data_IF_809560777488
#
_entry.id   IF_809560777488
#
_cell.length_a   1.000
_cell.length_b   1.000
_cell.length_c   1.000
_cell.angle_alpha   90.00
_cell.angle_beta   90.00
_cell.angle_gamma   90.00
#
_symmetry.space_group_name_H-M   'P 1'
#
loop_
_entity.id
_entity.type
_entity.pdbx_description
1 polymer ?
#
# COMPACT_ATOMS: atom_id res chain seq x y z
N UNK A 1 -0.20 -8.05 3.78
CA UNK A 1 0.64 -6.58 4.04
C UNK A 1 1.09 -5.99 4.87
N UNK A 2 0.45 -6.60 6.58
CA UNK A 2 0.23 -5.65 7.98
C UNK A 2 -0.85 -5.47 7.73
N UNK A 3 -1.30 -3.97 8.98
CA UNK A 3 -2.71 -3.84 9.38
C UNK A 3 -3.62 -4.80 9.43
N UNK A 4 -3.46 -6.00 10.01
CA UNK A 4 -4.41 -6.48 10.09
C UNK A 4 -5.32 -6.42 11.10
N UNK A 5 -5.04 -5.32 12.32
CA UNK A 5 -6.22 -4.80 13.11
C UNK A 5 -6.23 -3.52 12.93
N UNK A 6 -7.50 -3.03 13.75
CA UNK A 6 -7.44 -1.24 13.62
C UNK A 6 -6.46 -0.57 14.58
N UNK A 7 -6.12 -1.18 15.56
CA UNK A 7 -5.56 -0.53 16.41
C UNK A 7 -4.34 -1.60 17.30
N UNK A 8 -4.38 -2.45 17.11
CA UNK A 8 -3.54 -3.89 17.74
C UNK A 8 -4.45 -4.61 18.90
N UNK A 9 -5.53 -4.83 18.20
CA UNK A 9 -6.38 -5.00 19.52
C UNK A 9 -6.08 -6.51 19.33
N UNK A 10 -5.86 -6.95 20.37
CA UNK A 10 -4.97 -8.94 20.84
C UNK A 10 -6.63 -9.98 20.00
N UNK A 11 -7.99 -9.18 20.67
CA UNK A 11 -9.19 -10.17 20.82
C UNK A 11 -9.48 -10.45 19.06
N UNK A 12 -8.96 -8.99 18.32
CA UNK A 12 -9.17 -8.90 16.70
C UNK A 12 -7.69 -9.49 16.05
N UNK A 13 -6.76 -9.31 16.05
CA UNK A 13 -5.33 -10.69 15.77
C UNK A 13 -6.27 -12.50 16.35
N UNK A 14 -6.54 -12.47 17.80
CA UNK A 14 -7.00 -13.68 16.94
C UNK A 14 -7.90 -14.50 16.50
N UNK A 15 -9.04 -13.27 15.95
CA UNK A 15 -10.09 -13.21 15.56
C UNK A 15 -9.85 -13.77 13.74
N UNK A 16 -9.15 -12.84 13.75
CA UNK A 16 -8.31 -12.97 12.40
C UNK A 16 -7.59 -14.67 11.80
N UNK A 17 -6.50 -14.61 13.09
CA UNK A 17 -6.22 -16.06 13.10
C UNK A 17 -6.80 -16.88 13.16
N UNK A 18 -8.20 -17.54 13.33
CA UNK A 18 -9.07 -18.50 13.44
C UNK A 18 -9.35 -18.15 11.82
N UNK A 19 -9.83 -17.32 11.26
CA UNK A 19 -10.34 -17.10 9.80
C UNK A 19 -9.00 -17.69 8.92
N UNK A 20 -7.77 -17.30 8.67
CA UNK A 20 -6.93 -17.54 8.51
C UNK A 20 -6.23 -18.73 8.36
N UNK A 21 -6.76 -19.52 9.72
CA UNK A 21 -6.23 -21.19 9.93
C UNK A 21 -7.93 -21.74 8.60
N UNK A 22 -8.87 -21.76 8.84
CA UNK A 22 -9.30 -22.04 7.52
C UNK A 22 -9.04 -22.08 6.41
N UNK A 23 -8.35 -20.63 6.01
CA UNK A 23 -7.69 -20.44 4.47
C UNK A 23 -6.71 -21.39 4.70
N UNK A 24 -6.03 -22.04 5.49
CA UNK A 24 -4.74 -23.25 5.65
C UNK A 24 -5.00 -24.33 5.35
N UNK A 25 -5.99 -24.50 6.47
CA UNK A 25 -7.21 -25.48 6.08
C UNK A 25 -8.01 -26.17 4.59
N UNK A 26 -7.79 -25.54 3.95
CA UNK A 26 -8.10 -25.49 2.41
C UNK A 26 -7.14 -25.78 1.72
N UNK A 27 -5.63 -25.51 2.46
CA UNK A 27 -4.81 -26.40 0.99
C UNK A 27 -4.31 -24.56 0.72
N UNK A 28 -4.57 -23.49 1.30
CA UNK A 28 -3.44 -22.28 0.47
C UNK A 28 -2.57 -21.98 1.62
N UNK A 29 -1.64 -21.85 1.47
CA UNK A 29 -0.63 -21.40 1.92
C UNK A 29 -0.96 -19.53 2.23
N UNK A 30 -1.05 -19.25 3.63
CA UNK A 30 -0.91 -17.96 4.30
C UNK A 30 0.24 -17.40 4.81
N UNK A 31 0.60 -16.13 4.66
CA UNK A 31 2.04 -15.30 4.73
C UNK A 31 1.49 -13.93 5.40
N UNK A 32 1.97 -14.03 6.68
CA UNK A 32 1.71 -12.27 7.50
C UNK A 32 2.82 -11.59 7.76
N UNK A 33 2.86 -10.54 7.63
CA UNK A 33 3.91 -9.43 8.18
C UNK A 33 3.01 -8.46 9.28
N UNK A 34 3.28 -7.55 10.15
CA UNK A 34 3.10 -6.71 10.51
C UNK A 34 2.59 -4.96 9.93
N UNK A 35 1.71 -4.29 10.05
CA UNK A 35 1.63 -2.88 10.29
C UNK A 35 2.08 -2.22 11.19
N UNK A 36 2.14 -0.66 10.99
CA UNK A 36 2.20 -0.08 12.03
C UNK A 36 0.83 0.05 12.91
N UNK A 37 -0.75 -0.33 12.49
CA UNK A 37 -1.59 -0.79 13.34
C UNK A 37 -1.53 -1.84 14.22
N UNK A 38 -0.42 -2.71 13.70
CA UNK A 38 -1.10 -4.57 14.69
C UNK A 38 0.19 -4.32 15.82
N UNK A 39 0.99 -3.78 16.06
CA UNK A 39 2.34 -3.82 17.78
C UNK A 39 1.90 -2.76 18.36
N UNK A 40 1.73 -3.15 19.46
CA UNK A 40 2.70 -1.56 20.28
C UNK A 40 1.10 -0.05 20.45
N UNK A 41 0.54 -0.16 19.53
CA UNK A 41 -0.27 0.54 19.18
C UNK A 41 -1.10 1.56 20.25
N UNK A 42 -1.12 2.37 20.56
CA UNK A 42 -1.24 3.10 21.77
C UNK A 42 -2.89 3.76 22.14
N UNK A 43 -3.59 2.95 20.84
CA UNK A 43 -4.75 3.51 21.25
C UNK A 43 -5.88 2.16 20.62
N UNK A 44 -5.37 0.30 21.06
CA UNK A 44 -6.33 -0.08 21.24
C UNK A 44 -7.20 -0.26 22.06
N UNK A 45 -8.47 -0.53 21.43
CA UNK A 45 -9.84 -0.13 21.86
C UNK A 45 -11.09 -1.28 21.79
N UNK A 46 -11.91 -1.57 22.90
CA UNK A 46 -12.72 -1.92 22.58
C UNK A 46 -14.44 -1.46 22.52
N UNK A 47 -15.12 -1.09 21.63
CA UNK A 47 -17.00 -0.32 21.26
C UNK A 47 -17.90 -1.28 21.70
N UNK A 48 -18.70 -0.60 22.38
CA UNK A 48 -19.74 -1.03 22.46
C UNK A 48 -20.98 -0.06 22.65
N UNK A 49 -22.14 -0.11 21.96
CA UNK A 49 -22.60 1.07 21.50
C UNK A 49 -21.72 1.75 21.38
N UNK A 50 -22.07 3.10 22.28
CA UNK A 50 -21.78 4.41 22.17
C UNK A 50 -20.32 4.34 23.07
N UNK A 51 -20.00 3.68 23.63
CA UNK A 51 -19.24 3.44 24.60
C UNK A 51 -17.49 2.97 24.14
N UNK A 52 -16.13 3.94 24.20
CA UNK A 52 -14.99 3.24 23.62
C UNK A 52 -14.57 2.87 25.14
N UNK A 53 -13.44 2.01 25.50
CA UNK A 53 -12.59 1.59 26.67
C UNK A 53 -11.94 0.96 26.13
N UNK A 54 -10.44 1.30 26.73
CA UNK A 54 -8.81 0.74 26.26
C UNK A 54 -9.42 -0.98 26.17
N UNK A 55 -8.71 -1.43 24.93
CA UNK A 55 -8.86 -3.06 25.08
C UNK A 55 -7.32 -3.58 25.31
N UNK A 56 -6.82 -4.74 25.32
CA UNK A 56 -5.33 -5.32 25.48
C UNK A 56 -4.78 -4.81 23.90
N UNK A 57 -3.65 -4.75 24.02
CA UNK A 57 -3.08 -4.59 22.59
C UNK A 57 -2.30 -5.31 22.14
N UNK A 58 -1.58 -5.92 21.54
CA UNK A 58 -0.63 -6.63 20.70
C UNK A 58 1.00 -6.45 21.02
N UNK A 59 2.14 -6.52 21.84
CA UNK A 59 3.34 -6.84 21.37
C UNK A 59 3.74 -7.94 20.54
N UNK A 60 5.18 -7.37 20.36
CA UNK A 60 5.87 -8.39 18.93
C UNK A 60 6.06 -9.92 19.48
N UNK A 61 6.15 -9.92 20.37
CA UNK A 61 6.25 -11.34 20.62
C UNK A 61 4.99 -11.97 20.69
N UNK A 62 3.94 -11.38 20.95
CA UNK A 62 2.28 -11.65 20.92
C UNK A 62 2.16 -12.02 19.42
N UNK A 63 2.38 -10.76 18.77
CA UNK A 63 2.06 -11.14 17.42
C UNK A 63 2.79 -12.25 17.01
N UNK A 64 3.92 -12.63 17.00
CA UNK A 64 4.59 -13.30 16.63
C UNK A 64 3.71 -14.84 17.16
N UNK A 65 3.70 -15.28 18.30
CA UNK A 65 2.51 -15.97 19.07
C UNK A 65 1.40 -16.42 18.37
N UNK A 66 0.59 -15.66 18.32
CA UNK A 66 -0.43 -15.81 17.14
C UNK A 66 -0.80 -16.08 15.67
N UNK A 67 0.48 -15.79 15.51
CA UNK A 67 0.61 -15.58 13.86
C UNK A 67 1.97 -16.67 13.33
N UNK A 68 2.75 -17.20 14.24
CA UNK A 68 3.74 -18.17 13.59
C UNK A 68 3.46 -19.32 13.05
N UNK A 69 2.35 -19.67 12.91
CA UNK A 69 1.67 -20.70 11.79
C UNK A 69 2.17 -20.30 10.30
N UNK A 70 1.94 -18.71 10.24
CA UNK A 70 1.54 -18.18 8.90
C UNK A 70 2.45 -17.67 8.43
N UNK A 71 3.71 -18.43 7.71
CA UNK A 71 4.68 -18.04 7.58
C UNK A 71 6.31 -18.36 7.76
N UNK A 72 6.13 -17.69 9.65
CA UNK A 72 7.35 -17.93 10.25
C UNK A 72 7.51 -19.18 10.18
N UNK A 73 7.29 -20.18 10.31
CA UNK A 73 7.58 -22.01 11.27
C UNK A 73 7.94 -22.62 9.43
N UNK A 74 7.77 -21.89 8.24
CA UNK A 74 7.78 -22.35 7.08
C UNK A 74 9.36 -21.28 6.83
N UNK A 75 9.86 -20.45 7.30
CA UNK A 75 10.91 -19.94 7.24
C UNK A 75 11.91 -20.34 6.76
N UNK A 76 12.57 -19.93 5.74
CA UNK A 76 14.19 -20.72 5.94
C UNK A 76 15.36 -19.97 5.79
N UNK A 77 14.66 -18.76 6.64
CA UNK A 77 15.68 -17.77 7.49
C UNK A 77 14.96 -16.88 8.10
N UNK A 78 14.88 -16.52 9.86
CA UNK A 78 14.09 -14.83 9.63
C UNK A 78 15.87 -13.98 10.14
N UNK A 79 15.40 -12.70 10.22
CA UNK A 79 16.01 -11.83 11.07
C UNK A 79 15.93 -12.19 11.92
N UNK A 80 17.40 -11.78 13.00
CA UNK A 80 17.36 -11.63 14.56
C UNK A 80 16.79 -10.73 15.73
N UNK A 81 16.19 -9.31 14.53
CA UNK A 81 15.92 -8.20 15.19
C UNK A 81 14.57 -7.64 14.76
N UNK A 82 13.72 -8.09 14.08
CA UNK A 82 12.37 -8.29 13.59
C UNK A 82 12.11 -9.06 12.94
N UNK A 83 10.83 -9.15 12.87
CA UNK A 83 9.99 -9.95 12.29
C UNK A 83 9.76 -10.22 10.66
N UNK A 84 11.15 -9.98 10.25
CA UNK A 84 11.29 -9.90 9.10
C UNK A 84 11.35 -11.87 8.69
N UNK A 85 11.12 -12.69 7.55
CA UNK A 85 11.81 -13.70 7.03
C UNK A 85 11.56 -14.21 6.06
N UNK A 86 11.94 -14.67 5.33
CA UNK A 86 11.96 -15.48 4.01
C UNK A 86 11.63 -16.61 3.82
N UNK A 87 10.19 -16.79 2.87
CA UNK A 87 9.46 -18.23 2.57
C UNK A 87 9.62 -18.33 1.17
N UNK A 88 10.14 -20.07 0.90
CA UNK A 88 10.41 -20.03 -0.55
C UNK A 88 9.19 -20.72 -0.73
N UNK A 89 8.48 -20.54 -1.77
CA UNK A 89 7.35 -20.41 -2.43
C UNK A 89 7.60 -21.90 -3.59
N UNK A 90 8.48 -21.69 -4.18
CA UNK A 90 9.08 -22.91 -5.16
C UNK A 90 10.22 -22.68 -4.78
N UNK A 91 11.25 -23.43 -6.49
CA UNK A 91 12.46 -23.58 -6.19
C UNK A 91 13.00 -23.02 -7.21
N UNK A 92 12.33 -21.83 -7.47
CA UNK A 92 12.41 -20.79 -8.16
C UNK A 92 11.99 -19.10 -8.08
N UNK A 93 11.65 -18.72 -6.60
CA UNK A 93 10.76 -17.75 -6.31
C UNK A 93 10.58 -17.53 -4.57
N UNK A 94 11.49 -16.66 -4.33
CA UNK A 94 11.23 -16.62 -2.71
C UNK A 94 10.30 -15.15 -2.22
N UNK A 95 9.45 -15.22 -0.89
CA UNK A 95 9.28 -14.12 -0.69
C UNK A 95 9.64 -13.66 0.19
N UNK A 96 10.08 -12.31 0.58
CA UNK A 96 11.37 -11.63 1.25
C UNK A 96 9.76 -10.78 2.35
N UNK A 97 9.74 -11.52 3.42
CA UNK A 97 8.61 -10.99 3.96
C UNK A 97 9.40 -9.82 5.22
N UNK A 98 9.26 -8.62 5.08
CA UNK A 98 9.74 -7.74 5.72
C UNK A 98 9.21 -6.79 7.08
N UNK A 99 9.31 -6.90 8.01
CA UNK A 99 8.82 -5.95 9.08
C UNK A 99 9.53 -5.00 8.87
N UNK A 100 8.56 -3.69 8.37
CA UNK A 100 9.28 -2.21 8.31
C UNK A 100 8.78 -1.53 9.36
N UNK A 101 7.57 -1.70 10.56
CA UNK A 101 7.33 -1.04 11.48
C UNK A 101 8.29 -0.63 12.72
N UNK A 102 7.84 0.53 12.91
CA UNK A 102 8.98 1.10 14.44
C UNK A 102 7.88 0.81 15.23
N UNK A 103 8.28 -0.13 16.05
CA UNK A 103 6.92 -0.35 17.31
C UNK A 103 7.54 0.06 18.45
N UNK A 104 9.28 0.02 18.11
CA UNK A 104 9.68 -0.02 20.35
C UNK A 104 10.88 1.20 19.45
N UNK A 105 11.32 1.87 20.59
CA UNK A 105 10.84 2.13 21.92
C UNK A 105 9.77 2.57 22.25
N UNK A 106 9.07 3.64 21.17
CA UNK A 106 7.86 3.84 20.81
C UNK A 106 7.16 4.01 19.36
N UNK A 107 6.33 3.67 19.25
CA UNK A 107 4.97 3.48 18.13
C UNK A 107 4.81 4.69 17.51
N UNK A 108 5.87 4.16 16.23
CA UNK A 108 5.44 5.32 15.00
C UNK A 108 4.58 5.46 13.58
N UNK A 109 4.06 5.69 13.42
CA UNK A 109 3.33 5.78 12.00
C UNK A 109 4.40 5.35 10.62
N UNK A 110 5.52 5.94 10.70
CA UNK A 110 6.25 6.00 9.24
C UNK A 110 6.93 4.36 9.64
N UNK A 111 7.64 3.96 8.79
CA UNK A 111 8.65 2.50 9.06
C UNK A 111 9.59 2.86 8.31
N UNK A 112 10.74 1.72 8.81
CA UNK A 112 11.98 1.81 8.32
C UNK A 112 12.41 0.25 8.25
N UNK A 113 13.67 -0.25 7.82
CA UNK A 113 14.25 -1.37 7.76
C UNK A 113 15.62 -1.38 8.49
N UNK A 114 15.93 -2.00 9.65
CA UNK A 114 16.82 -1.36 10.53
C UNK A 114 18.21 -1.87 9.61
N UNK A 115 19.43 -1.33 9.92
CA UNK A 115 20.70 -2.03 9.67
C UNK A 115 21.03 -3.18 9.69
N UNK A 116 20.67 -4.00 10.91
CA UNK A 116 20.78 -5.34 10.80
C UNK A 116 19.73 -6.39 9.85
N UNK A 117 18.62 -5.93 9.35
CA UNK A 117 17.38 -6.57 8.41
C UNK A 117 18.36 -6.24 7.32
N UNK A 118 18.63 -4.76 6.70
CA UNK A 118 19.11 -4.54 5.95
C UNK A 118 20.37 -5.66 5.45
N UNK A 119 21.06 -5.60 6.11
CA UNK A 119 22.62 -6.73 6.18
C UNK A 119 22.03 -8.06 5.78
N UNK A 120 20.83 -8.55 7.06
CA UNK A 120 20.49 -9.79 6.45
C UNK A 120 19.52 -10.06 5.01
N UNK A 121 18.98 -8.81 4.85
CA UNK A 121 18.47 -9.12 3.09
C UNK A 121 19.70 -9.42 2.42
N UNK A 122 21.02 -8.57 2.13
CA UNK A 122 21.99 -8.87 1.40
C UNK A 122 22.07 -10.04 1.12
N UNK A 123 22.69 -10.58 2.53
CA UNK A 123 22.50 -11.92 2.57
C UNK A 123 21.78 -13.11 1.66
N UNK A 124 21.14 -12.94 1.91
CA UNK A 124 19.37 -13.26 1.33
C UNK A 124 19.34 -13.34 -0.17
N UNK A 125 20.10 -12.05 -0.54
CA UNK A 125 19.79 -11.78 -1.64
C UNK A 125 21.29 -12.31 -2.39
N UNK A 126 22.54 -12.55 -1.83
CA UNK A 126 23.31 -13.28 -2.15
C UNK A 126 22.87 -14.71 -2.70
N UNK A 127 22.83 -15.41 -1.68
CA UNK A 127 22.03 -16.47 -1.77
C UNK A 127 21.30 -17.50 -2.54
N UNK A 128 20.04 -16.41 -3.33
CA UNK A 128 18.85 -16.79 -3.87
C UNK A 128 19.70 -15.95 -5.37
N UNK A 129 20.67 -15.66 -5.54
CA UNK A 129 21.33 -15.27 -6.68
C UNK A 129 22.24 -16.27 -7.33
N UNK A 130 22.84 -17.08 -6.64
CA UNK A 130 23.60 -18.16 -6.32
C UNK A 130 22.45 -19.20 -6.63
N UNK A 131 21.42 -19.46 -6.11
CA UNK A 131 20.40 -20.64 -6.42
C UNK A 131 19.75 -19.98 -7.69
N UNK A 132 20.25 -18.90 -8.08
CA UNK A 132 19.25 -17.94 -9.56
C UNK A 132 17.79 -18.62 -9.39
N UNK A 133 17.17 -17.93 -8.38
CA UNK A 133 15.89 -17.57 -7.44
C UNK A 133 15.43 -16.16 -7.77
N UNK A 134 14.37 -16.01 -8.08
CA UNK A 134 13.72 -14.28 -8.17
C UNK A 134 13.29 -14.53 -6.39
N UNK A 135 13.69 -13.09 -6.09
CA UNK A 135 13.09 -12.33 -4.31
C UNK A 135 12.09 -11.75 -5.37
N UNK A 136 11.04 -12.01 -3.93
CA UNK A 136 9.79 -10.87 -4.15
C UNK A 136 9.72 -10.31 -3.04
N UNK A 137 10.26 -8.98 -2.87
CA UNK A 137 10.27 -8.32 -1.35
C UNK A 137 8.72 -8.29 -1.08
N UNK A 138 7.94 -7.84 0.26
CA UNK A 138 6.85 -7.31 0.62
C UNK A 138 7.31 -6.74 2.17
N UNK A 139 6.22 -5.92 2.42
CA UNK A 139 6.10 -5.10 3.34
C UNK A 139 4.95 -4.02 3.55
N UNK A 140 4.75 -3.71 4.91
CA UNK A 140 3.51 -3.09 4.94
C UNK A 140 4.03 -1.60 4.14
N UNK A 141 5.02 -0.58 4.68
CA UNK A 141 5.36 0.37 4.37
C UNK A 141 6.20 0.32 3.07
N UNK A 142 5.78 1.90 2.31
CA UNK A 142 5.99 1.83 0.87
C UNK A 142 7.52 2.07 0.42
N UNK A 143 8.24 1.53 -0.67
CA UNK A 143 9.37 1.68 -1.07
C UNK A 143 9.85 3.23 -1.91
N UNK A 144 8.96 3.45 -2.48
CA UNK A 144 9.23 4.66 -3.15
C UNK A 144 7.83 5.61 -2.97
N UNK A 145 8.19 6.44 -3.13
CA UNK A 145 7.46 7.64 -2.77
C UNK A 145 6.40 7.42 -4.17
N UNK A 146 4.92 6.80 -3.53
CA UNK A 146 4.03 6.36 -4.00
C UNK A 146 3.34 7.77 -4.81
N UNK A 147 2.55 8.55 -3.56
CA UNK A 147 1.54 10.02 -3.62
C UNK A 147 2.12 10.97 -3.47
N UNK A 148 1.64 12.04 -4.60
CA UNK A 148 2.17 13.49 -3.96
C UNK A 148 1.09 14.00 -2.74
N UNK A 149 -0.09 13.23 -2.22
CA UNK A 149 -0.65 13.62 -1.36
C UNK A 149 0.02 12.55 -0.38
N UNK A 150 0.81 12.39 -0.25
CA UNK A 150 1.46 11.56 1.25
C UNK A 150 2.66 11.23 0.98
N UNK A 151 4.11 12.29 1.43
CA UNK A 151 4.75 12.39 0.88
C UNK A 151 5.83 11.77 1.86
N UNK A 152 5.37 11.62 3.55
CA UNK A 152 5.90 11.28 4.48
C UNK A 152 5.61 10.30 5.60
N UNK A 153 6.09 9.78 5.81
CA UNK A 153 5.77 8.35 7.12
C UNK A 153 5.29 7.11 5.67
N UNK A 154 4.57 7.16 4.90
CA UNK A 154 4.48 6.79 3.80
C UNK A 154 5.36 5.34 3.38
N UNK A 155 6.50 6.59 2.97
CA UNK A 155 7.69 5.55 2.38
C UNK A 155 8.79 5.06 3.85
N UNK A 156 9.47 3.78 3.69
CA UNK A 156 10.57 3.82 4.88
C UNK A 156 11.56 4.54 4.26
N UNK A 157 11.83 5.01 5.79
CA UNK A 157 13.01 6.37 5.94
C UNK A 157 14.55 6.13 5.16
N UNK A 158 14.58 4.92 5.03
CA UNK A 158 15.90 4.32 4.15
C UNK A 158 15.54 3.74 2.47
N UNK A 159 14.60 4.29 1.79
CA UNK A 159 14.02 3.86 0.67
C UNK A 159 15.14 3.74 -0.11
N UNK A 160 16.29 5.12 -0.58
CA UNK A 160 17.43 4.93 -1.04
C UNK A 160 18.21 3.28 -1.08
N UNK A 161 18.68 3.47 0.14
CA UNK A 161 19.48 2.60 0.43
C UNK A 161 19.25 0.73 0.01
N UNK A 162 17.81 0.73 0.14
CA UNK A 162 16.75 -0.56 0.15
C UNK A 162 16.89 -0.38 -1.59
N UNK A 163 16.29 0.81 -2.14
CA UNK A 163 16.11 0.70 -3.35
C UNK A 163 16.90 0.11 -4.16
N UNK A 164 18.57 0.83 -3.86
CA UNK A 164 20.15 0.45 -4.17
C UNK A 164 20.16 -0.73 -4.23
N UNK A 165 20.02 -1.39 -2.95
CA UNK A 165 20.21 -2.68 -2.70
C UNK A 165 19.42 -3.84 -3.55
N UNK A 166 18.30 -3.60 -3.53
CA UNK A 166 17.42 -4.48 -4.79
C UNK A 166 17.38 -4.53 -5.95
N UNK A 167 18.09 -3.15 -6.74
CA UNK A 167 17.98 -3.12 -8.09
C UNK A 167 19.41 -3.87 -8.29
N UNK A 168 20.18 -3.97 -7.63
CA UNK A 168 21.60 -4.66 -7.66
C UNK A 168 21.56 -5.96 -7.84
N UNK A 169 20.57 -6.78 -7.12
CA UNK A 169 19.89 -8.02 -7.26
C UNK A 169 18.87 -8.07 -8.67
N UNK A 170 18.56 -7.17 -8.95
CA UNK A 170 17.57 -7.11 -10.06
C UNK A 170 16.21 -7.97 -9.95
N UNK A 171 15.82 -7.49 -8.62
CA UNK A 171 14.74 -7.41 -8.24
C UNK A 171 13.35 -6.52 -8.89
N UNK A 172 12.42 -7.91 -9.48
CA UNK A 172 11.50 -7.43 -10.73
C UNK A 172 10.62 -6.62 -9.72
N UNK A 173 9.97 -6.73 -8.60
CA UNK A 173 8.97 -5.80 -8.36
C UNK A 173 9.02 -6.00 -6.25
N UNK A 174 8.20 -5.26 -5.93
CA UNK A 174 7.97 -4.90 -4.59
C UNK A 174 6.45 -4.81 -4.18
N UNK A 175 5.91 -5.63 -3.46
CA UNK A 175 4.70 -5.34 -3.00
C UNK A 175 4.53 -4.86 -1.44
N UNK A 176 3.53 -3.57 -1.78
CA UNK A 176 3.26 -2.89 0.41
C UNK A 176 1.84 -2.68 0.37
N UNK A 177 1.54 -1.88 1.13
CA UNK A 177 0.20 -1.67 1.26
C UNK A 177 0.07 -0.26 1.99
N UNK A 178 -0.41 0.07 3.47
CA UNK A 178 -0.36 1.18 4.37
C UNK A 178 -1.12 2.65 3.42
N UNK A 179 -0.57 2.94 1.90
CA UNK A 179 -1.40 4.36 1.77
C UNK A 179 -2.66 4.03 1.43
N UNK A 180 -3.37 2.88 1.57
CA UNK A 180 -4.64 2.27 1.25
C UNK A 180 -5.29 2.78 -0.07
N UNK A 181 -4.65 2.75 -1.08
CA UNK A 181 -4.59 3.14 -2.72
C UNK A 181 -4.19 1.85 -3.39
N UNK A 182 -4.33 1.62 -4.69
CA UNK A 182 -4.12 1.02 -5.31
C UNK A 182 -3.11 1.19 -6.43
N UNK A 183 -1.60 1.02 -6.73
CA UNK A 183 -0.40 1.99 -6.96
C UNK A 183 0.33 1.34 -8.03
N UNK A 184 0.69 1.27 -9.24
CA UNK A 184 1.72 0.73 -9.73
C UNK A 184 2.89 1.92 -10.07
N UNK A 185 4.19 2.03 -9.48
CA UNK A 185 5.15 2.52 -10.03
C UNK A 185 6.40 2.11 -9.79
N UNK A 186 7.09 2.73 -10.90
CA UNK A 186 8.23 2.09 -11.64
C UNK A 186 9.30 3.22 -11.03
N UNK A 187 10.45 2.62 -9.89
CA UNK A 187 11.67 3.36 -10.31
C UNK A 187 12.49 4.10 -11.27
N UNK A 188 12.43 5.11 -11.24
CA UNK A 188 13.54 5.69 -12.57
C UNK A 188 14.57 5.99 -12.13
N UNK A 189 15.82 5.77 -11.74
CA UNK A 189 17.51 6.06 -11.64
C UNK A 189 17.59 6.75 -12.58
N UNK A 190 17.95 8.26 -12.13
CA UNK A 190 18.55 8.87 -13.71
C UNK A 190 19.69 8.72 -13.73
N UNK A 191 20.67 6.92 -12.95
CA UNK A 191 21.96 7.02 -12.80
C UNK A 191 21.49 5.36 -13.80
N UNK A 192 22.48 4.88 -14.44
CA UNK A 192 22.91 3.37 -15.08
C UNK A 192 22.32 2.38 -14.47
N UNK A 193 21.44 2.50 -13.90
CA UNK A 193 21.12 1.22 -13.47
C UNK A 193 21.72 0.01 -14.43
N UNK A 194 22.47 -1.10 -13.65
CA UNK A 194 22.74 -2.13 -14.69
C UNK A 194 21.41 -2.87 -15.51
N UNK A 195 21.43 -2.78 -16.27
CA UNK A 195 20.20 -3.23 -17.77
C UNK A 195 19.20 -2.23 -17.63
N UNK A 196 19.22 -1.06 -16.86
CA UNK A 196 18.18 -0.40 -17.39
C UNK A 196 17.28 -0.24 -16.25
N UNK A 197 16.61 -1.49 -15.89
CA UNK A 197 15.32 -2.21 -15.36
C UNK A 197 14.54 -1.28 -14.72
N UNK A 198 15.04 -0.77 -13.85
CA UNK A 198 14.27 -0.46 -12.47
C UNK A 198 13.25 -1.41 -11.77
N UNK A 199 12.74 -1.21 -10.70
CA UNK A 199 12.34 -1.90 -9.75
C UNK A 199 10.94 -1.22 -10.12
N UNK A 200 9.53 -2.12 -10.04
CA UNK A 200 8.27 -1.41 -9.85
C UNK A 200 7.52 -2.19 -8.45
N UNK A 201 7.32 -0.69 -7.52
CA UNK A 201 6.25 -0.96 -6.72
C UNK A 201 4.95 -1.17 -7.09
N UNK A 202 4.11 -2.27 -6.20
CA UNK A 202 2.86 -2.48 -6.49
C UNK A 202 2.34 -2.24 -5.31
N UNK A 203 1.37 -1.10 -4.76
CA UNK A 203 0.59 -0.98 -3.63
C UNK A 203 -0.32 -1.62 -4.01
N UNK A 204 -1.03 -1.79 -2.78
CA UNK A 204 -2.33 -2.65 -2.81
C UNK A 204 -3.41 -1.74 -1.74
N UNK A 205 -4.28 -1.62 -2.69
CA UNK A 205 -5.31 -1.01 -1.74
C UNK A 205 -6.15 -1.78 -0.95
N UNK A 206 -6.85 -1.29 0.69
CA UNK A 206 -7.37 -2.49 1.45
C UNK A 206 -8.21 -3.33 1.11
N UNK A 207 -8.41 -4.65 1.86
CA UNK A 207 -9.16 -5.34 1.37
C UNK A 207 -11.30 -4.71 1.41
N UNK A 208 -11.36 -4.20 2.72
CA UNK A 208 -12.30 -3.72 3.20
C UNK A 208 -13.04 -2.54 2.93
N UNK A 209 -12.29 -1.83 1.95
CA UNK A 209 -12.59 -0.35 1.35
C UNK A 209 -12.40 -0.49 -0.09
N UNK A 210 -13.54 -0.11 -0.46
CA UNK A 210 -14.57 -0.49 -2.12
C UNK A 210 -13.62 0.40 -3.04
N UNK A 211 -13.39 -0.62 -3.82
CA UNK A 211 -14.45 -1.87 -4.84
C UNK A 211 -13.88 -2.82 -3.92
N UNK A 212 -13.32 -3.31 -2.84
CA UNK A 212 -12.98 -4.55 -2.14
C UNK A 212 -12.26 -5.50 -3.04
N UNK A 213 -11.24 -5.19 -3.50
CA UNK A 213 -10.64 -5.86 -4.77
C UNK A 213 -9.04 -6.46 -3.53
N UNK A 214 -8.57 -7.42 -4.19
CA UNK A 214 -7.74 -8.15 -4.11
C UNK A 214 -6.64 -8.54 -5.26
N UNK A 215 -5.27 -8.32 -5.36
CA UNK A 215 -4.44 -8.59 -6.25
C UNK A 215 -3.55 -10.17 -6.31
N UNK A 216 -3.57 -10.48 -7.77
CA UNK A 216 -3.27 -11.85 -8.12
C UNK A 216 -2.11 -11.46 -9.37
N UNK A 217 -0.59 -12.06 -9.04
CA UNK A 217 0.55 -11.85 -9.29
C UNK A 217 0.86 -13.02 -9.43
N UNK A 218 0.95 -13.80 -11.35
CA UNK A 218 1.37 -14.93 -11.93
C UNK A 218 2.46 -15.02 -12.33
N UNK A 219 3.42 -15.68 -12.13
CA UNK A 219 4.74 -15.79 -13.70
C UNK A 219 4.50 -17.07 -14.39
N UNK A 220 4.37 -16.29 -15.22
CA UNK A 220 4.36 -17.59 -16.38
C UNK A 220 6.01 -18.40 -16.95
N UNK A 221 5.28 -19.42 -17.69
CA UNK A 221 6.62 -20.68 -17.59
C UNK A 221 7.77 -20.02 -18.68
N UNK A 222 7.27 -18.70 -19.17
CA UNK A 222 8.17 -18.16 -20.15
C UNK A 222 9.07 -17.36 -19.11
N UNK A 223 9.14 -17.15 -18.09
CA UNK A 223 9.66 -15.94 -17.11
C UNK A 223 8.93 -14.36 -16.67
N UNK A 224 7.78 -14.29 -17.70
CA UNK A 224 7.08 -13.00 -17.84
C UNK A 224 5.97 -13.18 -16.51
N UNK A 225 5.74 -12.05 -15.67
CA UNK A 225 4.82 -11.44 -14.92
C UNK A 225 3.81 -11.20 -15.49
N UNK A 226 2.37 -11.78 -14.63
CA UNK A 226 0.81 -10.63 -14.80
C UNK A 226 0.34 -10.57 -14.07
N UNK A 227 0.19 -9.25 -13.48
CA UNK A 227 -0.28 -8.35 -12.45
C UNK A 227 -1.93 -8.27 -12.43
N UNK A 228 -3.06 -8.43 -11.78
CA UNK A 228 -4.21 -7.78 -12.23
C UNK A 228 -4.81 -7.48 -10.49
N UNK A 229 -5.77 -6.43 -10.69
CA UNK A 229 -6.82 -6.95 -9.17
C UNK A 229 -7.90 -7.60 -9.59
N UNK A 230 -8.93 -7.67 -8.46
CA UNK A 230 -10.09 -8.67 -8.86
C UNK A 230 -10.68 -8.55 -7.34
N UNK A 231 -12.38 -7.51 -7.67
CA UNK A 231 -13.30 -7.54 -6.44
C UNK A 231 -13.62 -8.91 -5.90
N UNK A 232 -13.35 -9.18 -4.73
CA UNK A 232 -14.21 -10.21 -3.73
C UNK A 232 -15.75 -10.05 -3.93
N UNK A 233 -16.00 -11.62 -4.74
CA UNK A 233 -17.33 -11.59 -5.17
C UNK A 233 -18.30 -11.91 -3.87
N UNK A 234 -19.07 -10.47 -3.04
CA UNK A 234 -19.61 -11.21 -1.82
C UNK A 234 -21.05 -11.05 -2.81
N UNK A 235 -21.21 -10.72 -3.44
CA UNK A 235 -22.99 -10.80 -4.36
C UNK A 235 -23.06 -12.58 -4.27
N UNK A 236 -22.14 -12.83 -5.20
CA UNK A 236 -22.10 -14.28 -5.60
C UNK A 236 -22.28 -15.01 -4.43
N UNK A 237 -21.30 -14.80 -3.11
CA UNK A 237 -21.12 -15.40 -1.87
C UNK A 237 -22.92 -15.45 -1.90
N UNK A 238 -23.35 -14.21 -1.37
CA UNK A 238 -24.80 -13.93 -0.92
C UNK A 238 -25.39 -15.15 -1.48
N UNK A 239 -25.87 -14.88 -2.45
CA UNK A 239 -26.76 -15.39 -3.50
C UNK A 239 -26.74 -17.43 -3.11
N UNK A 240 -25.21 -17.68 -3.32
CA UNK A 240 -24.97 -19.33 -2.49
C UNK A 240 -25.53 -19.28 -1.84
N UNK A 241 -24.97 -18.76 -0.76
CA UNK A 241 -25.55 -19.51 0.80
C UNK A 241 -26.98 -18.55 1.34
N UNK A 242 -27.50 -18.17 0.27
CA UNK A 242 -29.36 -17.81 0.55
C UNK A 242 -28.96 -16.67 1.22
N UNK A 243 -28.68 -15.55 1.30
CA UNK A 243 -28.81 -14.37 2.37
C UNK A 243 -29.71 -13.31 1.08
N UNK A 244 -30.49 -12.84 2.35
CA UNK A 244 -31.75 -12.29 1.72
C UNK A 244 -31.43 -10.64 2.27
N UNK A 245 -29.97 -10.10 2.50
CA UNK A 245 -29.82 -8.67 2.71
C UNK A 245 -29.68 -8.15 1.04
N UNK A 246 -30.38 -7.27 0.57
CA UNK A 246 -30.44 -6.26 -0.80
C UNK A 246 -28.85 -5.99 -0.82
N UNK A 247 -27.72 -5.41 0.31
CA UNK A 247 -26.82 -4.43 -0.31
C UNK A 247 -25.73 -5.60 0.16
N UNK A 248 -25.97 -7.16 0.37
CA UNK A 248 -25.07 -8.13 0.23
C UNK A 248 -25.30 -8.52 -1.46
N UNK A 249 -26.47 -8.69 -1.64
CA UNK A 249 -26.97 -9.14 -3.30
C UNK A 249 -26.41 -8.79 -3.49
N UNK A 250 -26.48 -6.98 -3.60
CA UNK A 250 -26.16 -5.67 -4.25
C UNK A 250 -24.55 -5.20 -3.70
N UNK A 251 -23.52 -5.47 -3.44
CA UNK A 251 -22.33 -5.38 -2.32
C UNK A 251 -21.96 -4.38 -3.67
N UNK A 252 -20.87 -4.63 -4.55
CA UNK A 252 -20.64 -3.56 -5.51
C UNK A 252 -21.16 -2.41 -5.34
N UNK A 253 -22.45 -2.43 -5.96
CA UNK A 253 -22.42 -0.87 -6.24
C UNK A 253 -23.10 0.01 -4.50
N UNK A 254 -23.58 -1.32 -3.45
CA UNK A 254 -23.63 -1.06 -1.62
C UNK A 254 -22.12 -0.31 -1.48
N UNK A 255 -21.45 -1.05 -1.69
CA UNK A 255 -19.87 -0.36 -1.31
C UNK A 255 -19.10 0.37 -1.80
N UNK A 256 -19.59 1.03 -3.61
CA UNK A 256 -18.79 1.98 -4.28
C UNK A 256 -20.23 3.21 -3.06
N UNK A 257 -20.99 3.31 -2.90
CA UNK A 257 -22.06 4.29 -2.84
C UNK A 257 -21.86 4.80 -1.60
N UNK A 258 -21.45 3.97 -0.86
CA UNK A 258 -21.32 3.57 0.56
C UNK A 258 -19.55 4.72 1.14
N UNK A 259 -19.23 4.52 -0.01
CA UNK A 259 -17.68 5.10 0.08
C UNK A 259 -17.76 6.37 -0.43
N UNK A 260 -18.43 6.77 -1.29
CA UNK A 260 -18.92 7.80 -1.93
C UNK A 260 -19.64 9.04 -1.38
N UNK A 261 -20.99 8.35 -0.54
CA UNK A 261 -21.46 9.08 0.55
C UNK A 261 -20.59 9.65 1.54
N UNK A 262 -19.78 9.12 2.24
CA UNK A 262 -18.86 9.15 3.37
C UNK A 262 -18.07 9.70 2.73
N UNK A 263 -16.90 10.43 1.98
CA UNK A 263 -16.11 10.97 1.21
C UNK A 263 -16.97 12.29 0.68
N UNK A 264 -18.15 12.39 0.07
CA UNK A 264 -18.58 13.35 -0.32
C UNK A 264 -19.18 14.43 0.94
N UNK A 265 -19.70 13.46 1.83
CA UNK A 265 -20.24 14.70 3.51
C UNK A 265 -19.06 15.05 3.61
N UNK A 266 -17.84 14.64 3.87
CA UNK A 266 -16.85 15.06 4.38
C UNK A 266 -16.09 16.64 3.53
N UNK A 267 -16.23 16.62 2.11
CA UNK A 267 -15.78 17.34 1.02
C UNK A 267 -17.27 18.70 1.23
N UNK A 268 -18.78 18.18 1.14
CA UNK A 268 -19.29 19.03 1.35
C UNK A 268 -19.63 20.39 3.00
N UNK A 269 -18.71 19.23 3.64
CA UNK A 269 -18.61 20.22 5.24
C UNK A 269 -17.49 21.16 5.41
N UNK A 270 -16.30 20.59 4.48
CA UNK A 270 -15.13 21.37 4.73
C UNK A 270 -15.24 22.73 3.67
N UNK A 271 -16.49 22.63 2.66
CA UNK A 271 -16.34 23.53 1.61
C UNK A 271 -17.44 24.99 2.14
N UNK A 272 -16.68 25.93 2.37
CA UNK A 272 -17.52 27.15 2.94
C UNK A 272 -18.17 28.24 2.06
N UNK A 273 -17.63 28.38 1.02
CA UNK A 273 -18.07 29.97 -0.03
C UNK A 273 -18.78 29.48 -1.26
N UNK A 274 -19.35 28.39 -1.10
CA UNK A 274 -20.53 28.11 -2.64
C UNK A 274 -22.26 27.68 -2.03
N UNK A 275 -22.79 28.04 -3.07
CA UNK A 275 -24.42 27.42 -2.64
C UNK A 275 -24.41 26.37 -2.45
N UNK A 276 -25.69 25.44 -1.59
CA UNK A 276 -25.64 24.11 -1.61
C UNK A 276 -25.33 23.46 -2.77
N UNK A 277 -26.16 23.93 -3.56
CA UNK A 277 -26.41 22.76 -5.03
C UNK A 277 -24.79 22.78 -5.66
N UNK A 278 -24.03 23.88 -5.34
CA UNK A 278 -22.46 23.79 -6.31
C UNK A 278 -21.79 23.26 -5.19
N UNK A 279 -21.75 23.21 -3.87
CA UNK A 279 -20.87 22.26 -2.82
C UNK A 279 -21.16 21.01 -2.95
N UNK A 280 -22.68 20.59 -3.11
CA UNK A 280 -22.93 18.97 -3.62
C UNK A 280 -22.45 18.43 -4.74
N UNK A 281 -22.17 19.55 -6.09
CA UNK A 281 -21.86 18.75 -7.31
C UNK A 281 -20.15 18.44 -6.77
N UNK A 282 -19.71 19.66 -6.19
CA UNK A 282 -18.14 19.95 -5.81
C UNK A 282 -17.52 18.50 -5.60
N UNK A 283 -18.83 18.28 -4.26
CA UNK A 283 -18.06 17.44 -2.94
C UNK A 283 -18.18 15.87 -3.50
N UNK A 284 -19.59 15.50 -4.83
CA UNK A 284 -19.31 14.76 -5.66
C UNK A 284 -18.55 14.34 -6.47
N UNK A 285 -18.03 15.43 -6.73
CA UNK A 285 -16.44 14.97 -7.91
C UNK A 285 -15.29 14.94 -6.88
N UNK A 286 -15.22 15.46 -6.19
CA UNK A 286 -14.12 15.03 -5.02
C UNK A 286 -14.26 13.16 -4.71
N UNK A 287 -15.21 12.93 -4.34
CA UNK A 287 -15.77 11.61 -4.10
C UNK A 287 -15.32 10.25 -5.20
N UNK A 288 -16.48 10.83 -5.81
CA UNK A 288 -15.92 9.96 -7.47
C UNK A 288 -14.64 9.87 -7.79
N UNK A 289 -13.62 10.94 -7.48
CA UNK A 289 -12.07 11.09 -8.44
C UNK A 289 -11.50 10.01 -7.05
N UNK A 290 -11.48 10.50 -5.59
CA UNK A 290 -11.32 9.80 -4.89
C UNK A 290 -11.13 7.95 -4.44
N UNK A 291 -12.48 7.42 -5.01
CA UNK A 291 -13.00 6.05 -5.62
C UNK A 291 -11.88 5.80 -6.59
N UNK A 292 -11.77 6.42 -7.63
CA UNK A 292 -10.87 6.22 -8.98
C UNK A 292 -9.56 5.72 -8.27
N UNK A 293 -9.25 7.29 -8.01
CA UNK A 293 -7.75 7.08 -7.01
C UNK A 293 -7.68 6.00 -6.34
N UNK A 294 -8.36 5.82 -5.51
CA UNK A 294 -8.23 4.26 -4.24
C UNK A 294 -8.39 3.41 -5.18
N UNK A 295 -9.25 3.27 -5.44
CA UNK A 295 -9.03 1.47 -6.77
C UNK A 295 -7.68 1.88 -7.67
N UNK A 296 -7.15 2.47 -8.14
CA UNK A 296 -6.45 2.20 -9.22
C UNK A 296 -6.89 2.25 -10.31
N UNK A 297 -7.89 3.25 -10.61
CA UNK A 297 -9.11 2.93 -11.90
C UNK A 297 -7.83 4.65 -12.43
N UNK A 298 -7.94 4.25 -13.90
CA UNK A 298 -7.63 5.74 -14.61
C UNK A 298 -8.28 6.64 -14.77
N UNK A 299 -8.32 7.88 -14.51
CA UNK A 299 -9.09 9.21 -14.31
C UNK A 299 -8.83 9.71 -15.32
N UNK A 300 -10.36 10.08 -16.37
CA UNK A 300 -9.67 10.99 -17.76
C UNK A 300 -9.82 12.09 -17.14
N UNK A 301 -8.38 12.46 -17.09
CA UNK A 301 -8.46 14.35 -16.71
C UNK A 301 -8.72 15.42 -17.55
N UNK A 302 -9.18 14.75 -18.25
CA UNK A 302 -9.42 15.51 -19.81
C UNK A 302 -10.89 16.44 -19.38
N UNK A 303 -11.79 15.41 -18.86
CA UNK A 303 -13.06 15.03 -18.61
C UNK A 303 -12.99 15.95 -17.70
N UNK A 304 -12.43 15.66 -16.58
CA UNK A 304 -12.71 16.14 -15.18
C UNK A 304 -12.38 17.92 -15.55
N UNK A 305 -11.46 18.01 -16.25
CA UNK A 305 -10.64 19.44 -16.06
C UNK A 305 -12.04 20.51 -16.96
N UNK A 306 -12.68 19.64 -17.96
CA UNK A 306 -13.88 20.86 -18.42
C UNK A 306 -15.46 20.62 -17.66
N UNK A 307 -15.41 19.53 -16.71
CA UNK A 307 -16.83 19.64 -16.52
C UNK A 307 -17.18 20.78 -15.46
N UNK A 308 -18.27 21.19 -14.87
CA UNK A 308 -18.58 22.11 -14.48
C UNK A 308 -18.40 22.54 -12.64
N UNK A 309 -18.35 21.35 -12.02
CA UNK A 309 -18.18 20.71 -10.67
C UNK A 309 -16.61 21.08 -10.90
N UNK A 310 -15.53 20.96 -11.48
CA UNK A 310 -14.39 21.10 -11.52
C UNK A 310 -14.08 22.68 -11.80
N UNK A 311 -14.66 23.22 -12.97
CA UNK A 311 -14.50 24.80 -12.69
C UNK A 311 -15.06 25.50 -11.28
N UNK A 312 -16.34 25.08 -10.45
CA UNK A 312 -16.27 25.12 -9.19
C UNK A 312 -15.68 25.11 -8.25
N UNK A 313 -14.60 24.18 -8.32
CA UNK A 313 -13.43 24.65 -7.27
C UNK A 313 -12.62 24.95 -7.68
N UNK A 314 -12.01 25.45 -9.27
CA UNK A 314 -11.26 26.48 -9.57
C UNK A 314 -11.90 27.93 -8.65
N UNK A 315 -13.23 28.15 -9.00
CA UNK A 315 -13.62 29.54 -8.83
C UNK A 315 -14.45 29.58 -7.06
N UNK A 316 -14.40 28.65 -6.26
CA UNK A 316 -15.08 28.88 -4.83
C UNK A 316 -13.92 27.94 -3.54
N UNK A 317 -13.61 27.41 -3.97
CA UNK A 317 -11.81 26.56 -2.77
C UNK A 317 -10.92 27.54 -2.60
N UNK A 318 -11.15 28.78 -3.61
CA UNK A 318 -9.70 29.08 -3.46
C UNK A 318 -8.25 28.40 -3.34
N UNK A 319 -7.15 28.72 -2.64
CA UNK A 319 -6.14 28.11 -2.71
C UNK A 319 -6.14 27.03 -1.43
N UNK A 320 -7.04 26.42 -1.28
CA UNK A 320 -7.32 25.25 -0.23
C UNK A 320 -6.80 24.27 -0.07
N UNK A 321 -6.59 23.79 0.88
CA UNK A 321 -6.22 21.82 1.33
C UNK A 321 -6.95 21.27 0.43
N UNK A 322 -8.51 21.15 0.03
CA UNK A 322 -9.38 20.32 -0.72
C UNK A 322 -8.83 20.11 -2.24
N UNK A 323 -8.48 21.61 -2.96
CA UNK A 323 -8.31 22.20 -3.73
C UNK A 323 -7.08 21.51 -4.38
N UNK A 324 -5.95 21.47 -3.69
CA UNK A 324 -4.88 21.15 -3.63
C UNK A 324 -4.41 19.66 -3.67
N UNK A 325 -5.48 18.58 -3.23
CA UNK A 325 -5.73 17.37 -2.91
C UNK A 325 -6.33 16.67 -4.27
N UNK A 326 -7.05 17.47 -4.68
CA UNK A 326 -8.01 17.03 -6.12
C UNK A 326 -6.84 17.16 -7.00
N UNK A 327 -6.09 18.47 -7.15
CA UNK A 327 -5.24 18.42 -8.38
C UNK A 327 -4.20 17.01 -8.16
N UNK A 328 -3.52 17.02 -7.67
CA UNK A 328 -2.78 15.77 -7.13
C UNK A 328 -3.33 14.70 -7.52
N UNK A 329 -4.94 14.21 -7.06
CA UNK A 329 -5.40 13.55 -7.31
C UNK A 329 -5.13 13.13 -9.10
N UNK A 330 -5.78 14.13 -9.67
CA UNK A 330 -5.62 14.26 -11.11
C UNK A 330 -3.91 14.33 -11.78
N UNK A 331 -2.58 14.17 -10.90
CA UNK A 331 -1.39 14.25 -11.35
C UNK A 331 -1.45 13.24 -11.38
N UNK A 332 -1.51 11.85 -10.42
CA UNK A 332 -1.62 10.67 -10.14
C UNK A 332 -2.09 9.87 -10.78
N UNK A 333 -3.64 9.91 -10.98
CA UNK A 333 -4.51 8.90 -11.63
C UNK A 333 -4.30 9.10 -12.91
N UNK A 334 -3.36 8.92 -13.84
CA UNK A 334 -3.67 9.37 -15.76
C UNK A 334 -3.31 7.84 -16.00
N UNK A 335 -2.72 6.62 -14.95
CA UNK A 335 -1.87 5.86 -15.50
C UNK A 335 -3.37 4.22 -15.05
N UNK A 336 -3.83 3.34 -15.55
CA UNK A 336 -4.34 2.22 -14.76
C UNK A 336 -3.46 1.36 -13.82
N UNK A 337 -3.59 1.61 -12.70
CA UNK A 337 -2.51 0.70 -11.72
C UNK A 337 -3.40 -0.69 -11.47
N UNK A 338 -4.50 -1.48 -11.98
CA UNK A 338 -5.00 -1.96 -12.16
C UNK A 338 -4.58 -3.74 -12.35
N UNK A 339 -3.78 -3.23 -13.67
CA UNK A 339 -3.09 -3.93 -14.51
C UNK A 339 -1.08 -4.08 -14.69
N UNK A 340 -0.48 -5.21 -14.63
CA UNK A 340 0.70 -4.87 -14.79
C UNK A 340 1.45 -6.44 -15.94
N UNK A 341 1.86 -6.06 -17.01
CA UNK A 341 2.76 -7.21 -17.84
C UNK A 341 3.95 -6.64 -17.67
N UNK A 342 4.86 -7.50 -17.33
CA UNK A 342 6.85 -7.33 -17.27
C UNK A 342 6.54 -8.84 -18.32
N UNK A 343 7.60 -8.61 -19.18
CA UNK A 343 8.77 -9.60 -19.94
C UNK A 343 10.38 -9.74 -19.09
N UNK A 344 10.75 -11.39 -18.71
CA UNK A 344 12.00 -11.59 -18.48
C UNK A 344 13.02 -11.22 -19.33
N UNK A 345 14.04 -10.12 -19.25
CA UNK A 345 15.17 -9.75 -20.42
C UNK A 345 14.83 -8.91 -20.91
N UNK A 346 13.45 -8.20 -20.97
CA UNK A 346 13.09 -6.85 -21.43
C UNK A 346 13.06 -5.67 -20.07
N UNK A 347 11.95 -6.21 -19.43
CA UNK A 347 11.58 -5.05 -18.11
C UNK A 347 12.06 -5.48 -16.58
N UNK A 348 12.80 -6.86 -16.76
CA UNK A 348 13.82 -7.35 -15.60
C UNK A 348 14.58 -8.24 -16.02
N UNK A 349 15.81 -8.61 -15.41
CA UNK A 349 16.41 -9.15 -15.55
C UNK A 349 16.41 -10.53 -15.67
N UNK A 350 16.91 -11.97 -16.82
CA UNK A 350 16.64 -13.44 -16.74
C UNK A 350 17.11 -13.78 -15.38
N UNK A 351 16.53 -14.93 -14.72
CA UNK A 351 16.83 -15.77 -13.79
C UNK A 351 18.36 -16.30 -14.43
N UNK A 352 19.32 -15.81 -13.12
CA UNK A 352 20.64 -16.19 -13.43
C UNK A 352 21.47 -15.35 -14.07
N UNK A 353 21.17 -13.96 -14.34
CA UNK A 353 21.30 -13.18 -15.62
C UNK A 353 22.43 -12.21 -14.14
N UNK A 354 23.66 -12.50 -14.82
CA UNK A 354 24.78 -11.17 -14.20
C UNK A 354 24.56 -9.93 -13.95
N UNK A 355 24.27 -9.23 -13.34
CA UNK A 355 23.37 -7.48 -13.60
C UNK A 355 25.22 -7.08 -13.38
N UNK A 356 25.57 -6.66 -14.66
CA UNK A 356 27.19 -5.64 -14.06
C UNK A 356 27.30 -4.82 -13.78
N UNK A 357 27.93 -4.83 -12.54
CA UNK A 357 28.01 -3.81 -11.63
C UNK A 357 28.73 -2.44 -12.41
N UNK A 358 28.09 -1.16 -11.90
CA UNK A 358 29.55 0.05 -12.93
C UNK A 358 30.18 0.28 -11.50
N UNK A 359 30.86 -0.32 -11.01
CA UNK A 359 31.28 0.19 -9.98
C UNK A 359 32.60 1.30 -10.32
N UNK A 360 32.60 1.73 -11.44
CA UNK A 360 33.48 2.64 -12.28
C UNK A 360 32.84 3.93 -12.46
N UNK A 361 31.61 4.83 -12.22
CA UNK A 361 31.18 5.92 -12.23
C UNK A 361 31.86 6.89 -11.22
N UNK A 362 33.08 7.34 -11.36
CA UNK A 362 32.94 8.74 -10.52
C UNK A 362 32.42 9.80 -10.46
N UNK A 363 32.01 10.10 -9.42
CA UNK A 363 31.11 11.57 -8.79
C UNK A 363 31.49 12.21 -9.32
N UNK A 364 29.95 12.87 -9.76
CA UNK A 364 30.17 14.37 -10.32
C UNK A 364 28.03 14.57 -9.53
N UNK A 365 28.96 15.69 -8.56
CA UNK A 365 27.75 16.03 -7.54
C UNK A 365 27.32 17.51 -8.84
N UNK A 366 26.43 17.85 -9.04
CA UNK A 366 25.49 18.93 -9.30
C UNK A 366 24.78 18.93 -8.83
N UNK A 367 24.55 20.01 -7.39
CA UNK A 367 23.57 20.69 -7.09
C UNK A 367 22.57 21.09 -7.99
N UNK A 368 21.07 20.75 -7.80
CA UNK A 368 19.74 21.08 -8.45
C UNK A 368 19.33 22.26 -7.55
N UNK A 369 18.87 23.01 -7.59
CA UNK A 369 18.21 24.21 -6.87
C UNK A 369 16.82 23.25 -6.46
N UNK A 370 16.43 23.53 -4.90
CA UNK A 370 15.38 23.71 -3.73
C UNK A 370 14.71 24.22 -5.03
N UNK A 371 13.51 24.03 -5.26
CA UNK A 371 11.85 24.32 -5.83
C UNK A 371 11.13 23.95 -4.63
N UNK A 372 10.89 24.08 -3.47
CA UNK A 372 10.14 23.77 -2.34
C UNK A 372 8.88 22.73 -2.79
N UNK A 373 8.58 21.88 -2.85
CA UNK A 373 7.32 20.74 -3.25
C UNK A 373 6.14 21.46 -2.50
N UNK A 374 5.02 21.22 -3.25
CA UNK A 374 3.76 21.81 -3.08
C UNK A 374 3.00 20.82 -1.78
N UNK A 375 4.10 19.47 -1.21
CA UNK A 375 3.64 18.35 -0.67
C UNK A 375 3.73 19.37 1.32
N UNK A 376 4.87 20.07 0.90
CA UNK A 376 5.20 20.84 2.73
C UNK A 376 4.08 21.39 2.58
N UNK A 377 3.48 22.53 2.21
CA UNK A 377 2.57 23.22 2.15
C UNK A 377 1.23 22.52 2.48
N UNK A 378 0.77 21.52 1.82
CA UNK A 378 -0.17 20.36 2.06
C UNK A 378 -0.11 19.90 3.48
N UNK A 379 1.02 19.38 4.30
CA UNK A 379 1.13 18.98 5.30
C UNK A 379 0.91 19.86 6.50
N UNK A 380 1.87 20.71 6.66
CA UNK A 380 1.32 22.10 7.59
C UNK A 380 0.07 22.52 7.55
N UNK A 381 -0.89 22.29 6.81
CA UNK A 381 -2.24 22.53 6.75
C UNK A 381 -3.15 21.33 7.51
N UNK A 382 -2.64 19.81 6.93
CA UNK A 382 -3.26 18.78 7.24
C UNK A 382 -3.24 18.48 9.28
N UNK A 383 -2.08 19.12 9.62
CA UNK A 383 -2.21 19.09 11.19
C UNK A 383 -3.19 20.46 11.86
N UNK A 384 -3.32 21.30 10.99
CA UNK A 384 -4.49 22.06 11.12
C UNK A 384 -6.37 21.86 11.26
N UNK A 385 -6.10 20.80 10.57
CA UNK A 385 -7.52 19.81 10.40
C UNK A 385 -7.55 18.97 11.18
N UNK A 386 -6.77 18.25 11.88
CA UNK A 386 -6.86 17.01 12.40
C UNK A 386 -6.66 15.73 11.76
N UNK A 387 -6.14 15.90 10.38
CA UNK A 387 -6.46 14.63 9.38
C UNK A 387 -4.91 14.59 8.79
N UNK A 388 -4.45 13.26 9.95
CA UNK A 388 -3.52 12.78 9.94
C UNK A 388 -4.04 11.32 9.20
N UNK A 389 -2.88 10.89 8.50
CA UNK A 389 -2.37 9.96 7.81
C UNK A 389 -3.45 8.63 6.63
N UNK A 390 -4.63 8.79 6.59
CA UNK A 390 -5.29 8.15 5.57
C UNK A 390 -6.46 8.96 4.47
N UNK A 391 -6.58 8.19 3.36
CA UNK A 391 -7.11 8.39 2.28
C UNK A 391 -8.74 8.44 2.91
N UNK A 392 -8.79 8.22 4.21
CA UNK A 392 -10.22 7.42 4.97
C UNK A 392 -9.68 6.96 6.01
N UNK A 393 -9.86 8.47 6.72
CA UNK A 393 -10.74 8.25 7.95
C UNK A 393 -12.39 8.12 8.83
N UNK A 394 -12.24 6.39 8.34
CA UNK A 394 -13.81 6.07 8.84
C UNK A 394 -14.05 7.32 9.55
N UNK A 395 -15.26 7.71 9.86
CA UNK A 395 -15.79 8.24 10.69
C UNK A 395 -16.08 7.38 11.57
N UNK A 396 -15.76 7.86 13.11
CA UNK A 396 -16.24 6.96 14.43
C UNK A 396 -17.81 7.77 14.16
#
# INVERSE_FOLDING_TARGET
>A
SGDLSQNGEKANHEALAEKLERVQAAGIPVLVIPGNHDINHPWAATYFDDQVSPAEGTSSEEFYQIYHKFGYDQAVSRASDSLSYVYRLDEKYWLMMLDSCICEPVHETGGKLSEETVAWMKTQLEEAKKQGVTVIPVSHHNLLDESTLYPEECTIENTKEVTALLETYGVPVYLSGHLHLQRIKKHTSNLNTPGGYGIREIVTSPLPMAPCQYSILNWQADGSLSYHTKKVDIAGWAQRYGEEDENLLNFDAYADQFLVDVISEQAFKALQSASKDIKEEMARLYADMNRDYCSGTKIDVAKIRKSEAYQYWIRYSGNDFWLARLQAILHDARMDNTVLELKAGVDFPLPGETIENPENAENEETAGADAGSPAEEIQKKEESYGLRGNCIQTAE
#
